data_IF_866067244354
#
_entry.id   IF_866067244354
#
_cell.length_a   1.000
_cell.length_b   1.000
_cell.length_c   1.000
_cell.angle_alpha   90.00
_cell.angle_beta   90.00
_cell.angle_gamma   90.00
#
_symmetry.space_group_name_H-M   'P 1'
#
loop_
_entity.id
_entity.type
_entity.pdbx_description
1 polymer ?
#
# COMPACT_ATOMS: atom_id res chain seq x y z
N UNK A 1 3.03 11.93 -9.28
CA UNK A 1 1.32 11.82 -8.88
C UNK A 1 1.31 11.10 -7.35
N UNK A 2 2.22 10.04 -7.46
CA UNK A 2 2.03 9.30 -6.16
C UNK A 2 2.96 10.14 -4.99
N UNK A 3 3.95 10.69 -5.63
CA UNK A 3 4.71 11.66 -4.19
C UNK A 3 4.10 13.10 -3.85
N UNK A 4 3.25 13.47 -5.36
CA UNK A 4 2.28 14.86 -5.11
C UNK A 4 0.73 14.25 -3.83
N UNK A 5 0.98 12.88 -4.06
CA UNK A 5 -0.79 12.57 -3.22
C UNK A 5 -0.15 12.23 -1.47
N UNK A 6 1.20 11.51 -1.56
CA UNK A 6 1.60 11.58 -0.55
C UNK A 6 1.74 12.88 0.60
N UNK A 7 2.34 13.62 -0.47
CA UNK A 7 2.87 14.73 0.48
C UNK A 7 0.96 15.65 0.94
N UNK A 8 -0.01 15.67 0.01
CA UNK A 8 -1.62 15.80 0.33
C UNK A 8 -1.57 15.17 1.64
N UNK A 9 -1.35 13.60 1.15
CA UNK A 9 -1.88 12.57 2.49
C UNK A 9 -1.14 13.41 3.97
N UNK A 10 -0.23 13.39 3.84
CA UNK A 10 0.84 14.02 5.34
C UNK A 10 0.30 15.41 5.87
N UNK A 11 -0.27 16.42 4.66
CA UNK A 11 -0.71 17.43 5.02
C UNK A 11 -1.64 17.27 5.72
N UNK A 12 -2.58 16.40 5.19
CA UNK A 12 -3.83 16.56 5.58
C UNK A 12 -4.26 15.72 6.81
N UNK A 13 -3.37 14.82 7.34
CA UNK A 13 -3.41 13.79 8.68
C UNK A 13 -2.86 14.70 9.56
N UNK A 14 -1.91 15.66 9.58
CA UNK A 14 -1.30 16.46 10.26
C UNK A 14 -2.08 17.52 10.58
N UNK A 15 -2.67 18.43 9.59
CA UNK A 15 -3.41 19.22 10.05
C UNK A 15 -5.00 18.49 10.83
N UNK A 16 -5.06 17.29 10.21
CA UNK A 16 -6.54 16.95 11.30
C UNK A 16 -6.00 16.59 12.49
N UNK A 17 -4.88 15.77 12.76
CA UNK A 17 -4.55 15.60 14.40
C UNK A 17 -4.10 16.85 14.98
N UNK A 18 -3.63 18.10 14.35
CA UNK A 18 -3.69 19.39 15.61
C UNK A 18 -4.91 19.58 15.78
N UNK A 19 -6.16 19.86 14.45
CA UNK A 19 -6.83 20.59 15.11
C UNK A 19 -7.67 19.42 16.23
N UNK A 20 -8.04 18.06 16.04
CA UNK A 20 -8.23 17.37 16.93
C UNK A 20 -7.47 17.60 18.54
N UNK A 21 -6.24 17.95 18.53
CA UNK A 21 -5.84 18.20 19.20
C UNK A 21 -5.90 19.38 20.19
N UNK A 22 -6.46 20.74 19.50
CA UNK A 22 -6.81 21.78 19.85
C UNK A 22 -8.38 21.49 20.44
N UNK A 23 -8.78 20.75 19.81
CA UNK A 23 -10.61 20.91 20.09
C UNK A 23 -10.83 19.98 21.25
N UNK A 24 -9.66 18.88 21.66
CA UNK A 24 -9.63 18.39 23.16
C UNK A 24 -9.09 18.92 24.17
N UNK A 25 -8.23 20.10 24.16
CA UNK A 25 -7.48 20.92 25.23
C UNK A 25 -9.16 21.93 25.42
N UNK A 26 -10.18 22.49 24.25
CA UNK A 26 -11.06 22.91 24.85
C UNK A 26 -12.11 22.30 25.70
N UNK A 27 -11.81 20.84 25.82
CA UNK A 27 -12.67 19.34 26.06
C UNK A 27 -13.90 19.34 25.49
N UNK A 28 -13.70 18.89 24.29
CA UNK A 28 -14.33 18.47 23.26
C UNK A 28 -14.00 17.44 23.14
N UNK A 29 -15.39 16.67 23.10
CA UNK A 29 -15.19 14.59 23.41
C UNK A 29 -15.21 13.97 22.11
N UNK A 30 -13.94 14.15 21.08
CA UNK A 30 -13.94 14.32 19.74
C UNK A 30 -13.21 12.80 20.11
N UNK A 31 -13.74 11.60 19.20
CA UNK A 31 -13.23 10.20 20.04
C UNK A 31 -12.01 9.61 18.77
N UNK A 32 -11.38 8.89 19.20
CA UNK A 32 -10.02 8.26 18.31
C UNK A 32 -11.13 7.30 17.02
N UNK A 33 -10.72 7.73 16.29
CA UNK A 33 -11.08 6.86 14.74
C UNK A 33 -12.83 7.69 13.61
N UNK A 34 -13.22 9.04 15.11
CA UNK A 34 -14.35 9.93 13.65
C UNK A 34 -13.36 10.72 13.15
N UNK A 35 -13.59 10.86 11.94
CA UNK A 35 -12.77 11.46 10.93
C UNK A 35 -14.31 12.40 10.36
N UNK A 36 -15.21 12.43 11.13
CA UNK A 36 -16.53 12.64 10.58
C UNK A 36 -16.57 14.57 10.64
N UNK A 37 -15.92 14.80 10.03
CA UNK A 37 -15.98 16.77 9.82
C UNK A 37 -16.41 17.19 10.40
N UNK A 38 -18.33 17.36 9.79
CA UNK A 38 -19.54 17.70 9.94
C UNK A 38 -19.95 17.70 11.61
N UNK A 39 -19.30 16.85 12.29
CA UNK A 39 -19.57 16.23 13.65
C UNK A 39 -18.26 17.16 14.27
N UNK A 40 -16.99 17.09 13.98
CA UNK A 40 -16.25 18.35 14.50
C UNK A 40 -17.11 19.88 14.13
N UNK A 41 -17.42 20.34 13.77
CA UNK A 41 -18.21 21.48 12.81
C UNK A 41 -18.88 21.67 13.85
N UNK A 42 -20.29 21.01 14.42
CA UNK A 42 -21.34 20.76 15.12
C UNK A 42 -21.09 20.99 16.81
N UNK A 43 -20.15 19.96 16.90
CA UNK A 43 -19.55 20.29 18.24
C UNK A 43 -18.27 21.60 18.54
N UNK A 44 -17.93 22.39 17.76
CA UNK A 44 -17.19 23.17 17.99
C UNK A 44 -18.16 24.81 17.65
N UNK A 45 -18.81 24.61 16.76
CA UNK A 45 -20.03 25.87 16.65
C UNK A 45 -20.66 25.72 17.64
N UNK A 46 -21.66 24.56 18.60
CA UNK A 46 -22.28 25.10 19.82
C UNK A 46 -21.37 24.60 20.94
N UNK A 47 -20.54 24.25 20.82
CA UNK A 47 -19.67 24.98 22.24
C UNK A 47 -19.62 26.16 23.02
N UNK A 48 -20.49 26.08 24.01
CA UNK A 48 -20.12 27.09 25.04
C UNK A 48 -18.70 27.74 25.55
N UNK A 49 -17.62 26.68 25.60
CA UNK A 49 -16.50 26.97 26.12
C UNK A 49 -15.62 27.41 25.60
N UNK A 50 -15.69 27.89 24.08
CA UNK A 50 -14.83 28.00 22.95
C UNK A 50 -14.73 29.57 22.57
N UNK A 51 -14.35 30.50 22.94
CA UNK A 51 -14.49 32.04 22.37
C UNK A 51 -14.72 31.82 21.42
N UNK A 52 -15.16 32.95 20.56
CA UNK A 52 -16.02 32.83 19.09
C UNK A 52 -14.29 33.15 17.97
N UNK A 53 -13.75 33.56 18.78
CA UNK A 53 -12.46 33.77 17.64
C UNK A 53 -11.65 32.40 17.23
N UNK A 54 -11.69 31.65 18.45
CA UNK A 54 -10.87 30.60 18.82
C UNK A 54 -11.80 29.64 17.66
N UNK A 55 -13.17 29.18 17.44
CA UNK A 55 -14.06 28.71 16.72
C UNK A 55 -13.79 28.84 15.19
N UNK A 56 -13.70 30.40 15.28
CA UNK A 56 -13.80 30.67 13.48
C UNK A 56 -12.43 30.43 12.95
N UNK A 57 -10.83 30.11 13.74
CA UNK A 57 -9.79 29.84 13.40
C UNK A 57 -9.88 28.28 13.24
N UNK A 58 -10.78 27.43 14.11
CA UNK A 58 -10.72 26.31 14.04
C UNK A 58 -11.58 25.81 12.72
N UNK A 59 -12.95 26.45 12.77
CA UNK A 59 -13.63 26.19 11.33
C UNK A 59 -13.07 26.70 9.86
N UNK A 60 -11.65 27.34 10.27
CA UNK A 60 -11.14 27.95 8.93
C UNK A 60 -10.01 26.76 8.82
N UNK A 61 -9.53 26.25 9.75
CA UNK A 61 -8.63 24.98 9.40
C UNK A 61 -9.51 23.23 9.05
N UNK A 62 -10.63 23.45 9.54
CA UNK A 62 -11.17 22.60 9.42
C UNK A 62 -11.25 22.63 7.82
N UNK A 63 -11.74 23.85 6.97
CA UNK A 63 -12.47 24.12 5.69
C UNK A 63 -10.70 23.79 4.87
N UNK A 64 -9.85 24.12 5.30
CA UNK A 64 -8.20 23.58 4.94
C UNK A 64 -8.49 22.11 5.20
N UNK A 65 -8.66 21.23 5.85
CA UNK A 65 -8.91 19.87 5.91
C UNK A 65 -9.60 19.65 4.88
N UNK A 66 -10.99 19.89 4.60
CA UNK A 66 -11.77 19.64 3.27
C UNK A 66 -11.11 19.49 2.03
N UNK A 67 -10.50 20.52 1.92
CA UNK A 67 -10.26 21.21 0.79
C UNK A 67 -8.53 20.43 0.59
N UNK A 68 -8.29 19.54 1.50
CA UNK A 68 -6.65 18.63 1.00
C UNK A 68 -7.08 17.44 1.01
N UNK A 69 -8.32 16.88 1.49
CA UNK A 69 -9.46 15.90 1.02
C UNK A 69 -10.25 15.84 -0.41
N UNK A 70 -10.18 16.74 -0.86
CA UNK A 70 -10.98 17.20 -2.17
C UNK A 70 -9.55 16.79 -3.34
N UNK A 71 -8.36 17.38 -2.68
CA UNK A 71 -7.33 17.39 -3.77
C UNK A 71 -6.90 15.77 -3.61
N UNK A 72 -6.68 14.87 -2.48
CA UNK A 72 -6.74 13.47 -2.76
C UNK A 72 -7.61 12.63 -2.90
N UNK A 73 -8.85 12.92 -2.86
CA UNK A 73 -9.87 12.28 -3.66
C UNK A 73 -9.50 12.34 -4.81
N UNK A 74 -9.43 13.74 -6.13
CA UNK A 74 -9.10 14.28 -7.12
C UNK A 74 -7.92 13.12 -7.55
N UNK A 75 -6.87 13.08 -6.98
CA UNK A 75 -5.31 12.33 -7.44
C UNK A 75 -5.79 10.89 -7.29
N UNK A 76 -6.38 10.37 -6.59
CA UNK A 76 -6.74 8.88 -6.39
C UNK A 76 -8.10 8.26 -7.22
N UNK A 77 -8.83 9.18 -7.58
CA UNK A 77 -9.67 8.82 -8.78
C UNK A 77 -8.89 9.01 -10.03
N UNK A 78 -7.86 9.98 -10.60
CA UNK A 78 -7.03 9.68 -11.38
C UNK A 78 -6.09 8.42 -11.08
N UNK A 79 -5.23 8.37 -10.44
CA UNK A 79 -4.74 7.03 -10.05
C UNK A 79 -5.51 5.54 -10.37
N UNK A 80 -7.10 5.58 -9.90
CA UNK A 80 -8.16 4.30 -10.46
C UNK A 80 -8.11 4.39 -11.79
N UNK A 81 -8.33 5.27 -12.41
CA UNK A 81 -8.87 5.64 -13.73
C UNK A 81 -7.69 4.79 -14.92
N UNK A 82 -6.29 5.52 -14.45
CA UNK A 82 -5.15 4.89 -14.82
C UNK A 82 -4.84 3.60 -14.54
N UNK A 83 -5.48 3.17 -13.89
CA UNK A 83 -5.32 1.53 -12.95
C UNK A 83 -5.57 0.70 -13.66
N UNK A 84 -7.41 1.10 -13.84
CA UNK A 84 -8.11 0.13 -14.74
C UNK A 84 -7.97 0.60 -15.99
N UNK A 85 -7.26 1.08 -16.50
CA UNK A 85 -6.77 1.44 -18.21
C UNK A 85 -5.62 1.09 -18.13
N UNK A 86 -4.88 0.06 -17.16
CA UNK A 86 -3.62 -0.31 -17.56
C UNK A 86 -2.87 -1.74 -17.58
N UNK A 87 -2.66 -2.59 -18.24
CA UNK A 87 -2.75 -3.92 -18.26
C UNK A 87 -1.77 -4.75 -16.98
N UNK A 88 -0.89 -3.75 -16.84
CA UNK A 88 -0.04 -4.02 -15.62
C UNK A 88 -0.57 -4.01 -14.86
N UNK A 89 -1.05 -3.01 -14.45
CA UNK A 89 -1.50 -2.33 -12.67
C UNK A 89 -3.37 -3.15 -12.60
N UNK A 90 -3.96 -4.00 -13.77
CA UNK A 90 -5.13 -4.59 -13.71
C UNK A 90 -4.44 -6.09 -13.26
N UNK A 91 -3.40 -6.47 -13.87
CA UNK A 91 -2.85 -8.26 -13.49
C UNK A 91 -2.33 -8.12 -11.85
N UNK A 92 -1.61 -6.67 -11.54
CA UNK A 92 -1.15 -6.28 -9.97
C UNK A 92 -2.89 -6.37 -9.06
N UNK A 93 -3.31 -5.53 -9.82
CA UNK A 93 -4.73 -5.53 -8.95
C UNK A 93 -5.74 -6.82 -8.67
N UNK A 94 -5.95 -8.30 -9.62
CA UNK A 94 -5.98 -9.22 -9.30
C UNK A 94 -5.55 -10.09 -8.08
N UNK A 95 -4.40 -9.61 -7.43
CA UNK A 95 -4.15 -9.96 -6.35
C UNK A 95 -4.91 -9.33 -4.68
N UNK A 96 -4.93 -10.32 -4.07
CA UNK A 96 -6.37 -9.77 -2.60
C UNK A 96 -5.53 -9.10 -2.44
N UNK A 97 -6.06 -7.68 -2.08
CA UNK A 97 -5.54 -7.06 -1.12
C UNK A 97 -4.87 -5.88 -1.54
N UNK A 98 -4.26 -5.94 -3.19
CA UNK A 98 -4.25 -5.09 -3.82
C UNK A 98 -4.86 -3.83 -4.47
N UNK A 99 -4.95 -2.67 -4.29
CA UNK A 99 -5.89 -1.60 -5.11
C UNK A 99 -5.21 -1.01 -5.80
N UNK A 100 -5.78 -0.15 -6.34
CA UNK A 100 -5.24 1.06 -7.83
C UNK A 100 -4.24 1.90 -7.03
N UNK A 101 -4.29 2.47 -5.76
CA UNK A 101 -3.08 3.23 -5.51
C UNK A 101 -1.97 2.29 -5.00
N UNK A 102 -2.11 0.92 -4.83
CA UNK A 102 -0.58 -0.01 -4.24
C UNK A 102 -0.28 -0.24 -5.68
N UNK A 103 -1.27 -1.03 -6.91
CA UNK A 103 -1.07 -1.29 -8.31
C UNK A 103 -0.09 0.01 -8.84
N UNK A 104 -0.55 0.85 -8.80
CA UNK A 104 0.34 2.19 -10.06
C UNK A 104 1.54 2.56 -9.12
N UNK A 105 2.05 2.32 -7.35
CA UNK A 105 3.16 2.37 -6.94
C UNK A 105 3.85 1.33 -6.79
N UNK A 106 3.72 0.01 -7.14
CA UNK A 106 4.26 -1.26 -7.54
C UNK A 106 4.82 -0.96 -8.55
N UNK A 107 3.68 -0.65 -9.83
CA UNK A 107 4.31 -0.71 -11.12
C UNK A 107 5.62 0.31 -11.30
N UNK A 108 5.30 2.10 -10.66
CA UNK A 108 6.59 2.34 -10.98
C UNK A 108 7.44 2.60 -10.14
N UNK A 109 7.83 1.78 -9.14
CA UNK A 109 8.46 1.23 -8.19
C UNK A 109 9.33 -0.12 -8.21
N UNK A 110 8.51 -0.87 -9.04
CA UNK A 110 9.14 -2.38 -9.80
C UNK A 110 10.25 -2.06 -11.53
N UNK A 111 9.41 -0.86 -11.95
CA UNK A 111 9.85 -0.85 -13.23
C UNK A 111 10.38 -2.66 -13.92
N UNK A 112 11.45 -2.70 -14.49
CA UNK A 112 11.76 -4.07 -14.63
C UNK A 112 11.42 -4.93 -14.18
N UNK A 113 10.63 -6.19 -13.79
CA UNK A 113 10.67 -7.19 -13.15
C UNK A 113 11.42 -8.07 -13.30
N UNK A 114 12.40 -8.37 -14.38
CA UNK A 114 13.04 -9.05 -14.78
C UNK A 114 14.63 -9.22 -13.50
N UNK A 115 14.80 -7.61 -12.97
CA UNK A 115 15.49 -7.84 -12.24
C UNK A 115 15.88 -8.17 -10.83
N UNK A 116 14.58 -8.68 -10.91
CA UNK A 116 14.25 -9.83 -9.49
C UNK A 116 14.67 -10.83 -9.58
N UNK A 117 15.78 -11.19 -9.93
CA UNK A 117 15.70 -13.03 -10.45
C UNK A 117 15.36 -14.23 -9.29
N UNK A 118 15.11 -13.42 -8.18
CA UNK A 118 14.99 -14.38 -7.44
C UNK A 118 13.32 -13.89 -6.43
N UNK A 119 12.43 -14.65 -5.97
CA UNK A 119 11.24 -14.38 -5.43
C UNK A 119 11.54 -13.82 -3.94
N UNK A 120 12.81 -13.93 -3.37
CA UNK A 120 13.46 -13.00 -2.46
C UNK A 120 13.44 -12.04 -2.42
N UNK A 121 14.41 -11.68 -3.74
CA UNK A 121 14.69 -10.23 -3.96
C UNK A 121 13.66 -9.16 -4.05
N UNK A 122 12.71 -9.18 -4.65
CA UNK A 122 11.26 -8.22 -4.66
C UNK A 122 11.12 -8.29 -3.07
N UNK A 123 10.89 -9.30 -2.20
CA UNK A 123 11.03 -8.86 -0.51
C UNK A 123 11.80 -8.11 -0.32
N UNK A 124 12.69 -8.36 -0.44
CA UNK A 124 14.19 -7.44 0.13
C UNK A 124 14.36 -6.24 -0.12
N UNK A 125 13.72 -5.87 -1.56
CA UNK A 125 13.81 -4.52 -1.76
C UNK A 125 12.70 -3.61 -1.47
N UNK A 126 11.53 -4.37 -0.66
CA UNK A 126 10.35 -3.62 0.24
C UNK A 126 10.54 -2.98 1.27
N UNK A 127 11.93 -4.46 1.72
CA UNK A 127 12.03 -4.38 3.76
C UNK A 127 11.33 -5.41 4.01
N UNK A 128 10.76 -5.76 3.60
CA UNK A 128 9.83 -6.97 4.30
C UNK A 128 10.56 -8.66 4.66
N UNK A 129 11.97 -8.65 4.41
CA UNK A 129 12.64 -9.44 5.25
C UNK A 129 12.84 -9.17 6.40
N UNK A 130 13.02 -10.33 7.20
CA UNK A 130 13.62 -10.46 8.61
C UNK A 130 14.60 -9.58 9.15
N UNK A 131 15.04 -8.93 9.73
CA UNK A 131 16.32 -8.24 10.19
C UNK A 131 17.42 -9.61 10.88
N UNK A 132 18.39 -9.85 9.88
CA UNK A 132 19.40 -11.05 10.73
C UNK A 132 20.38 -10.52 11.84
N UNK A 133 20.54 -10.66 12.87
CA UNK A 133 21.71 -10.70 13.31
C UNK A 133 22.30 -11.69 14.09
N UNK A 134 23.44 -12.40 13.13
CA UNK A 134 24.51 -13.25 13.29
C UNK A 134 25.38 -12.79 14.29
N UNK A 135 26.08 -13.40 15.43
CA UNK A 135 26.66 -13.03 16.01
C UNK A 135 27.61 -14.76 16.46
N UNK A 136 28.53 -15.20 15.45
CA UNK A 136 29.07 -16.42 15.80
C UNK A 136 28.00 -16.97 15.35
N UNK A 137 27.45 -18.42 16.34
CA UNK A 137 26.86 -19.65 16.16
C UNK A 137 25.27 -19.15 16.23
N UNK A 138 24.63 -18.04 16.70
CA UNK A 138 23.73 -17.63 17.17
C UNK A 138 23.08 -16.24 16.12
N UNK A 139 22.24 -17.01 15.25
CA UNK A 139 21.24 -16.17 14.56
C UNK A 139 19.82 -16.23 15.13
N UNK A 140 19.74 -14.41 15.49
CA UNK A 140 18.59 -13.76 15.90
C UNK A 140 17.88 -13.10 15.26
N UNK A 141 16.90 -14.13 14.55
CA UNK A 141 15.64 -12.87 13.93
C UNK A 141 14.94 -12.04 14.72
N UNK A 142 14.91 -10.63 13.93
CA UNK A 142 14.52 -9.41 14.45
C UNK A 142 12.99 -9.55 13.78
N UNK A 143 12.44 -7.70 14.25
CA UNK A 143 11.77 -7.54 13.07
C UNK A 143 12.22 -7.09 11.13
N UNK A 144 11.41 -7.17 10.68
CA UNK A 144 11.78 -6.20 9.14
C UNK A 144 12.57 -5.45 9.31
N UNK A 145 13.18 -5.28 7.97
CA UNK A 145 14.13 -4.61 7.76
C UNK A 145 13.68 -3.09 7.30
N UNK A 146 12.91 -3.11 6.78
CA UNK A 146 12.01 -1.70 6.87
C UNK A 146 13.08 -0.73 5.65
N UNK A 147 13.99 -1.27 4.77
CA UNK A 147 14.62 -0.78 3.75
C UNK A 147 13.27 -0.39 2.60
N UNK A 148 14.21 0.18 1.63
CA UNK A 148 13.10 0.64 0.19
C UNK A 148 12.26 1.61 0.64
N UNK A 149 10.99 1.32 -0.46
CA UNK A 149 9.91 2.09 -0.37
C UNK A 149 9.24 2.27 0.85
N UNK A 150 9.22 3.13 1.60
CA UNK A 150 8.31 3.01 2.76
C UNK A 150 6.48 3.27 2.78
N UNK A 151 6.06 3.59 1.64
CA UNK A 151 4.75 3.90 1.32
C UNK A 151 4.15 2.74 0.63
N UNK A 152 5.00 2.55 -0.48
CA UNK A 152 4.84 0.84 -0.72
C UNK A 152 4.26 -0.16 0.03
N UNK A 153 5.38 -0.65 1.41
CA UNK A 153 5.59 -1.43 1.85
C UNK A 153 4.17 -1.33 2.87
N UNK A 154 3.60 0.20 3.64
CA UNK A 154 3.35 0.59 4.44
C UNK A 154 1.80 0.15 3.49
N UNK A 155 1.44 0.31 2.03
CA UNK A 155 -0.44 0.19 1.69
C UNK A 155 -0.05 -1.61 1.25
N UNK A 156 1.09 -2.23 1.32
CA UNK A 156 1.13 -3.41 1.42
C UNK A 156 0.69 -4.50 2.67
N UNK A 157 0.89 -3.85 3.71
CA UNK A 157 0.87 -4.36 4.66
C UNK A 157 -0.42 -3.79 5.55
N UNK A 158 -1.43 -2.71 5.06
CA UNK A 158 -2.51 -2.53 5.05
C UNK A 158 -3.14 -3.63 4.58
N UNK A 159 -3.14 -3.61 3.24
CA UNK A 159 -4.24 -4.61 2.20
C UNK A 159 -3.59 -5.77 2.84
N UNK A 160 -2.99 -6.68 2.81
CA UNK A 160 -2.48 -7.82 3.73
C UNK A 160 -3.24 -7.89 4.94
N UNK A 161 -3.48 -7.16 5.88
CA UNK A 161 -4.85 -6.90 7.31
C UNK A 161 -5.84 -7.02 6.70
N UNK A 162 -6.41 -6.31 5.38
CA UNK A 162 -8.00 -6.51 4.96
C UNK A 162 -7.89 -7.96 4.21
N UNK A 163 -7.46 -8.36 3.96
CA UNK A 163 -7.14 -9.84 3.19
C UNK A 163 -6.93 -10.78 4.38
N UNK A 164 -6.70 -10.72 5.31
CA UNK A 164 -6.59 -11.41 7.04
C UNK A 164 -8.34 -11.28 7.68
N UNK A 165 -8.75 -10.03 7.60
CA UNK A 165 -10.13 -9.82 7.95
C UNK A 165 -10.62 -10.38 7.08
N UNK A 166 -10.91 -10.49 5.97
CA UNK A 166 -12.00 -11.01 5.03
C UNK A 166 -11.92 -12.83 5.37
N UNK A 167 -10.47 -13.37 5.56
CA UNK A 167 -10.04 -14.78 5.51
C UNK A 167 -10.57 -14.90 6.82
N UNK A 168 -10.76 -14.10 7.98
CA UNK A 168 -11.29 -14.45 9.20
C UNK A 168 -13.32 -14.28 9.44
N UNK A 169 -13.68 -13.51 8.34
CA UNK A 169 -15.01 -13.50 8.38
C UNK A 169 -15.35 -14.47 6.92
N UNK A 170 -14.42 -15.53 6.71
CA UNK A 170 -14.52 -16.88 6.09
C UNK A 170 -14.85 -15.77 4.03
N UNK A 171 -14.73 -14.66 3.89
CA UNK A 171 -14.86 -14.03 2.80
C UNK A 171 -13.86 -13.92 1.56
N UNK A 172 -12.55 -14.58 1.90
CA UNK A 172 -11.72 -14.93 1.24
C UNK A 172 -12.13 -16.02 0.02
N UNK A 173 -12.01 -15.63 -1.37
CA UNK A 173 -12.70 -16.93 -2.02
C UNK A 173 -11.16 -17.82 -2.44
N UNK A 174 -9.85 -17.73 -2.32
CA UNK A 174 -8.82 -18.31 -2.59
C UNK A 174 -8.34 -19.45 -1.07
N UNK A 175 -8.88 -20.66 -1.76
CA UNK A 175 -8.84 -21.83 -0.45
C UNK A 175 -7.22 -21.96 -0.23
N UNK A 176 -6.35 -22.12 -1.18
CA UNK A 176 -5.52 -22.56 -0.65
C UNK A 176 -4.64 -20.85 0.17
N UNK A 177 -5.13 -19.69 -0.48
CA UNK A 177 -3.99 -18.62 0.30
C UNK A 177 -4.76 -18.73 2.14
N UNK A 178 -6.37 -19.16 2.30
CA UNK A 178 -6.95 -19.44 3.54
C UNK A 178 -6.11 -20.17 4.02
N UNK A 179 -6.07 -21.77 3.73
CA UNK A 179 -5.02 -22.59 4.12
C UNK A 179 -3.99 -22.48 4.70
N UNK A 180 -3.32 -21.15 4.15
CA UNK A 180 -1.47 -20.90 4.85
C UNK A 180 -1.85 -19.56 5.89
N UNK A 181 -3.45 -18.99 5.49
CA UNK A 181 -3.08 -17.90 6.71
C UNK A 181 -3.62 -18.82 7.86
N UNK A 182 -4.85 -20.46 8.20
CA UNK A 182 -5.00 -20.82 8.90
C UNK A 182 -3.81 -21.17 9.75
N UNK A 183 -3.11 -22.18 8.55
CA UNK A 183 -1.47 -22.98 9.10
C UNK A 183 -0.64 -21.80 10.17
N UNK A 184 -0.40 -20.64 9.58
CA UNK A 184 0.27 -19.43 10.49
C UNK A 184 -0.70 -18.76 11.18
N UNK A 185 -2.53 -19.13 11.87
CA UNK A 185 -2.69 -19.11 12.47
C UNK A 185 -2.78 -19.90 13.95
N UNK A 186 -2.12 -21.05 13.26
CA UNK A 186 -2.09 -22.53 14.33
C UNK A 186 -0.99 -22.09 15.03
N UNK A 187 -0.06 -21.43 14.34
CA UNK A 187 1.38 -21.16 15.47
C UNK A 187 1.26 -20.17 16.23
N UNK A 188 -0.13 -19.40 16.29
CA UNK A 188 0.21 -18.67 17.43
C UNK A 188 0.75 -16.99 17.06
N UNK A 189 0.99 -17.11 15.25
CA UNK A 189 1.61 -15.20 14.90
C UNK A 189 1.06 -14.28 14.71
N UNK A 190 1.82 -14.03 15.73
CA UNK A 190 1.18 -12.34 15.75
C UNK A 190 1.23 -11.54 14.95
N UNK A 191 -0.05 -10.71 14.73
CA UNK A 191 -1.23 -10.16 13.78
C UNK A 191 -0.18 -9.23 13.05
N UNK A 192 0.69 -8.37 13.63
CA UNK A 192 1.35 -7.38 13.36
C UNK A 192 2.51 -8.09 11.98
N UNK A 193 3.31 -9.50 12.83
CA UNK A 193 4.24 -10.24 11.86
C UNK A 193 3.25 -11.33 10.91
N UNK A 194 1.88 -11.60 10.88
CA UNK A 194 1.41 -12.18 9.76
C UNK A 194 0.33 -11.70 9.10
N UNK A 195 0.89 -9.87 9.14
CA UNK A 195 0.69 -9.09 8.11
C UNK A 195 1.90 -8.63 7.34
N UNK A 196 3.01 -8.84 7.62
CA UNK A 196 4.26 -8.82 7.22
C UNK A 196 4.23 -9.81 6.58
N UNK A 197 4.02 -10.96 6.97
CA UNK A 197 4.25 -12.28 6.17
C UNK A 197 4.14 -12.42 5.18
N UNK A 198 2.12 -12.07 5.07
CA UNK A 198 1.58 -12.24 4.32
C UNK A 198 1.82 -10.96 2.74
N UNK A 199 2.44 -9.91 3.03
CA UNK A 199 2.29 -8.69 2.67
C UNK A 199 3.47 -9.55 1.16
N UNK A 200 4.45 -9.96 2.42
CA UNK A 200 5.86 -10.40 1.67
C UNK A 200 5.60 -11.76 0.32
N UNK A 201 4.25 -12.60 1.28
CA UNK A 201 3.73 -13.81 0.22
C UNK A 201 2.98 -12.59 -0.83
N UNK A 202 2.17 -11.26 -1.11
CA UNK A 202 1.81 -11.12 -2.15
C UNK A 202 2.50 -10.33 -3.34
N UNK A 203 3.50 -10.04 -2.38
CA UNK A 203 4.94 -9.61 -3.83
C UNK A 203 5.57 -10.68 -4.42
N UNK A 204 5.51 -11.90 -3.37
CA UNK A 204 5.95 -13.01 -4.45
C UNK A 204 5.00 -13.37 -5.90
N UNK A 205 3.56 -13.07 -5.05
CA UNK A 205 2.93 -13.74 -6.21
C UNK A 205 2.63 -12.47 -7.33
N UNK A 206 2.94 -10.90 -6.77
CA UNK A 206 2.73 -9.57 -7.83
C UNK A 206 3.89 -10.85 -8.63
N UNK A 207 5.74 -11.18 -9.09
CA UNK A 207 6.47 -11.10 -9.22
C UNK A 207 5.92 -12.26 -10.59
N UNK A 208 5.48 -13.46 -9.98
CA UNK A 208 5.24 -14.33 -10.55
C UNK A 208 4.61 -13.99 -11.57
N UNK A 209 3.30 -13.81 -11.15
CA UNK A 209 2.29 -12.91 -12.32
C UNK A 209 3.01 -11.73 -13.25
N UNK A 210 4.01 -11.18 -12.75
CA UNK A 210 4.31 -10.32 -13.83
C UNK A 210 5.23 -10.54 -14.84
N UNK A 211 6.49 -11.84 -14.14
CA UNK A 211 7.13 -12.85 -15.46
C UNK A 211 6.10 -13.71 -16.39
N UNK A 212 5.35 -14.35 -15.54
CA UNK A 212 4.37 -14.94 -16.92
C UNK A 212 3.38 -14.40 -17.67
N UNK A 213 2.99 -13.12 -17.20
CA UNK A 213 1.93 -12.36 -18.08
C UNK A 213 0.81 -12.56 -17.61
N UNK A 214 0.74 -13.25 -16.58
CA UNK A 214 -0.76 -14.24 -16.06
C UNK A 214 -1.86 -12.84 -15.35
N UNK A 215 -2.99 -13.21 -14.97
CA UNK A 215 -3.51 -12.41 -13.71
C UNK A 215 -3.21 -13.96 -12.47
N UNK A 216 -3.72 -13.27 -11.16
CA UNK A 216 -4.39 -13.82 -10.13
C UNK A 216 -5.32 -15.34 -10.08
N UNK A 217 -4.50 -16.53 -10.53
CA UNK A 217 -5.11 -17.66 -9.92
C UNK A 217 -5.43 -18.38 -8.77
N UNK A 218 -7.06 -17.60 -8.35
CA UNK A 218 -7.07 -18.23 -6.95
C UNK A 218 -6.86 -19.64 -6.37
N UNK A 219 -6.86 -20.74 -7.27
CA UNK A 219 -6.62 -22.23 -7.19
C UNK A 219 -5.37 -22.92 -6.85
N UNK A 220 -4.14 -21.86 -7.28
CA UNK A 220 -3.19 -21.96 -7.40
C UNK A 220 -2.33 -21.16 -6.64
N UNK A 221 -2.41 -19.84 -5.65
CA UNK A 221 -2.02 -19.06 -4.68
C UNK A 221 -1.32 -19.43 -3.26
N UNK A 222 -1.52 -21.05 -3.10
CA UNK A 222 -1.18 -21.49 -2.41
C UNK A 222 0.16 -22.09 -2.12
N UNK A 223 0.30 -22.33 -3.38
CA UNK A 223 1.99 -23.51 -3.74
C UNK A 223 2.70 -22.85 -3.66
N UNK A 224 3.87 -22.61 -3.00
CA UNK A 224 5.13 -21.71 -2.87
C UNK A 224 6.23 -22.29 -3.61
N UNK A 225 5.61 -22.53 -4.82
CA UNK A 225 6.89 -23.19 -5.72
C UNK A 225 6.75 -22.92 -7.10
N UNK A 226 6.91 -21.68 -7.21
CA UNK A 226 7.05 -21.54 -9.20
C UNK A 226 8.45 -21.91 -8.94
N UNK A 227 8.54 -23.03 -9.69
CA UNK A 227 9.72 -23.86 -10.83
C UNK A 227 9.98 -23.07 -12.08
N UNK A 228 10.29 -22.13 -12.49
CA UNK A 228 10.14 -21.78 -13.54
C UNK A 228 10.44 -23.25 -14.52
N UNK A 229 10.08 -23.32 -15.58
CA UNK A 229 10.34 -23.92 -16.89
C UNK A 229 11.45 -23.80 -17.29
N UNK A 230 12.59 -24.59 -17.47
CA UNK A 230 13.71 -24.43 -17.73
C UNK A 230 14.02 -23.77 -19.21
N UNK A 231 12.97 -23.74 -19.70
CA UNK A 231 12.67 -23.84 -21.15
C UNK A 231 12.90 -22.35 -21.56
N UNK A 232 12.46 -21.31 -20.88
CA UNK A 232 12.25 -19.87 -20.95
C UNK A 232 13.42 -19.05 -20.54
N UNK A 233 14.57 -19.61 -20.79
CA UNK A 233 15.71 -18.95 -20.64
C UNK A 233 16.40 -18.08 -21.34
N UNK A 234 16.01 -19.11 -22.56
CA UNK A 234 16.77 -18.31 -23.90
C UNK A 234 15.97 -18.10 -24.95
N UNK A 235 14.34 -17.54 -24.75
CA UNK A 235 14.04 -16.55 -25.55
C UNK A 235 13.52 -15.29 -25.31
N UNK A 236 14.58 -14.84 -24.67
CA UNK A 236 14.06 -12.95 -24.45
C UNK A 236 15.77 -12.32 -24.50
N UNK A 237 15.87 -12.73 -25.42
CA UNK A 237 17.18 -11.77 -26.19
C UNK A 237 16.84 -11.26 -27.48
N UNK A 238 15.27 -10.67 -27.74
CA UNK A 238 15.18 -10.14 -28.89
C UNK A 238 13.65 -9.40 -28.50
N UNK A 239 13.71 -8.01 -28.82
CA UNK A 239 12.77 -6.91 -29.16
C UNK A 239 12.10 -6.30 -27.79
N UNK A 240 12.92 -6.15 -27.08
CA UNK A 240 12.07 -4.39 -26.65
C UNK A 240 12.66 -3.12 -26.96
N UNK A 241 11.80 -2.78 -28.19
CA UNK A 241 11.73 -1.11 -28.49
C UNK A 241 11.14 -0.94 -27.61
N UNK A 242 11.46 0.16 -26.44
CA UNK A 242 10.71 1.54 -25.67
C UNK A 242 10.38 2.09 -26.50
N UNK A 243 8.45 2.01 -26.38
CA UNK A 243 7.77 2.66 -27.38
C UNK A 243 7.43 4.10 -26.33
N UNK A 244 8.47 5.26 -26.95
CA UNK A 244 8.65 6.47 -26.44
C UNK A 244 7.06 7.06 -26.07
N UNK A 245 6.87 7.90 -24.85
CA UNK A 245 5.74 7.99 -24.17
C UNK A 245 5.76 9.84 -24.26
N UNK A 246 4.98 10.06 -25.32
CA UNK A 246 4.61 11.66 -25.26
C UNK A 246 4.25 12.60 -24.58
N UNK A 247 5.65 13.03 -24.68
CA UNK A 247 5.34 14.32 -23.20
C UNK A 247 4.40 15.50 -24.09
N UNK A 248 3.63 16.10 -22.59
CA UNK A 248 2.94 17.43 -23.32
C UNK A 248 3.43 18.68 -23.66
N UNK A 249 4.77 18.62 -23.89
CA UNK A 249 5.32 19.76 -24.45
C UNK A 249 6.61 19.74 -24.71
N UNK A 250 6.72 20.23 -25.69
CA UNK A 250 8.02 19.88 -26.68
C UNK A 250 9.61 20.89 -26.00
N UNK A 251 10.28 19.96 -25.32
CA UNK A 251 11.44 20.89 -25.66
C UNK A 251 12.53 19.51 -25.25
N UNK A 252 13.36 19.03 -25.94
CA UNK A 252 14.41 18.20 -25.90
C UNK A 252 15.47 18.73 -24.78
N UNK A 253 15.74 17.70 -23.77
CA UNK A 253 16.77 18.03 -22.98
C UNK A 253 17.93 16.92 -23.45
N UNK A 254 18.47 17.52 -24.03
CA UNK A 254 20.23 16.29 -24.58
C UNK A 254 20.77 16.52 -23.14
N UNK A 255 21.21 15.80 -22.09
CA UNK A 255 22.03 15.43 -21.44
C UNK A 255 22.06 13.94 -20.60
#
# INVERSE_FOLDING_TARGET
IQAVREQFRKEYIQSFVSLKGICQRWGLPISKGVMNKNKVEELVSESKKIPQEVKDWLLELLQSCRELQKRLNKISKYLKEYADNDEICQKIMSVPGIGPITATRLKATIGDIQRFEKPKSIVAYYGLVPKSKATGHNEKKGGITRRGDRVARSLLIEGAGVVLNLAAKGFLRSKPLNKWIEKKRKLKMPWGKLCCALAAKMLRIVRAILIQGTSFNAKIAGVARCSLPKESRNNVMGNNKLSEIPSPNGSVYIH
#
